data_IF_435438156547
#
_entry.id   IF_435438156547
#
_cell.length_a   1.000
_cell.length_b   1.000
_cell.length_c   1.000
_cell.angle_alpha   90.00
_cell.angle_beta   90.00
_cell.angle_gamma   90.00
#
_symmetry.space_group_name_H-M   'P 1'
#
loop_
_entity.id
_entity.type
_entity.pdbx_description
1 polymer ?
#
# COMPACT_ATOMS: atom_id res chain seq x y z
N UNK A 1 107.18 36.47 -54.04
CA UNK A 1 107.30 36.07 -52.56
C UNK A 1 105.68 37.17 -52.01
N UNK A 2 104.83 37.00 -51.62
CA UNK A 2 103.36 37.25 -51.04
C UNK A 2 101.89 36.29 -51.22
N UNK A 3 101.42 36.12 -49.91
CA UNK A 3 100.97 35.32 -49.86
C UNK A 3 99.03 35.59 -49.87
N UNK A 4 98.14 34.54 -50.76
CA UNK A 4 96.95 35.17 -51.03
C UNK A 4 95.99 35.06 -49.85
N UNK A 5 94.86 36.21 -49.90
CA UNK A 5 94.09 36.40 -49.17
C UNK A 5 92.81 35.78 -49.34
N UNK A 6 92.06 34.68 -49.26
CA UNK A 6 90.39 34.02 -49.11
C UNK A 6 89.60 34.50 -48.10
N UNK A 7 88.60 35.61 -48.46
CA UNK A 7 87.66 35.68 -47.81
C UNK A 7 86.55 34.63 -47.88
N UNK A 8 86.38 33.56 -47.03
CA UNK A 8 85.19 32.87 -46.49
C UNK A 8 84.08 33.46 -45.40
N UNK A 9 83.13 33.33 -46.25
CA UNK A 9 81.81 33.56 -45.71
C UNK A 9 81.42 32.88 -44.60
N UNK A 10 80.83 33.13 -43.53
CA UNK A 10 80.31 32.74 -42.26
C UNK A 10 79.05 32.55 -41.94
N UNK A 11 78.78 30.81 -42.20
CA UNK A 11 77.41 30.36 -41.96
C UNK A 11 77.50 29.68 -40.22
N UNK A 12 76.45 30.07 -40.13
CA UNK A 12 76.06 29.93 -38.46
C UNK A 12 75.39 28.90 -38.16
N UNK A 13 75.83 27.60 -37.42
CA UNK A 13 75.35 26.49 -37.02
C UNK A 13 74.39 26.43 -35.98
N UNK A 14 73.39 26.16 -35.83
CA UNK A 14 72.48 26.23 -34.75
C UNK A 14 72.07 24.75 -34.34
N UNK A 15 72.71 24.08 -33.18
CA UNK A 15 72.59 22.45 -32.66
C UNK A 15 71.14 22.82 -31.78
N UNK A 16 70.17 22.23 -31.87
CA UNK A 16 69.24 21.82 -31.32
C UNK A 16 69.40 21.05 -30.67
N UNK A 17 69.26 20.95 -29.31
CA UNK A 17 69.23 20.57 -28.07
C UNK A 17 67.95 20.12 -28.01
N UNK A 18 67.62 18.52 -28.40
CA UNK A 18 66.43 18.24 -28.03
C UNK A 18 66.46 17.22 -26.47
N UNK A 19 66.05 17.40 -25.57
CA UNK A 19 65.72 16.56 -24.47
C UNK A 19 64.68 15.59 -24.58
N UNK A 20 65.25 14.33 -25.08
CA UNK A 20 64.23 13.14 -24.90
C UNK A 20 63.79 13.02 -23.44
N UNK A 21 62.40 13.81 -23.93
CA UNK A 21 61.37 13.27 -23.04
C UNK A 21 61.03 12.00 -22.64
N UNK A 22 61.64 11.28 -21.56
CA UNK A 22 60.88 10.14 -20.84
C UNK A 22 60.09 10.66 -20.59
N UNK A 23 59.07 10.15 -21.28
CA UNK A 23 57.55 9.93 -20.99
C UNK A 23 57.80 8.74 -20.19
N UNK A 24 58.25 8.46 -18.88
CA UNK A 24 57.31 7.53 -17.86
C UNK A 24 55.91 7.54 -18.34
N UNK A 25 55.77 6.63 -18.90
CA UNK A 25 53.94 6.08 -18.83
C UNK A 25 53.62 5.64 -17.81
N UNK A 26 53.64 5.92 -16.56
CA UNK A 26 53.10 5.12 -15.24
C UNK A 26 51.98 4.95 -15.66
N UNK A 27 51.60 3.60 -16.15
CA UNK A 27 49.84 2.58 -16.33
C UNK A 27 49.27 3.08 -15.41
N UNK A 28 48.35 3.71 -15.01
CA UNK A 28 47.52 4.04 -14.09
C UNK A 28 46.68 2.45 -13.72
N UNK A 29 46.44 2.21 -12.84
CA UNK A 29 46.00 0.77 -11.98
C UNK A 29 44.37 1.27 -12.10
N UNK A 30 43.51 0.44 -12.68
CA UNK A 30 42.38 0.48 -12.55
C UNK A 30 41.93 0.53 -11.36
N UNK A 31 41.12 1.10 -11.05
CA UNK A 31 40.16 0.79 -9.75
C UNK A 31 38.69 0.49 -10.32
N UNK A 32 37.93 -0.48 -9.27
CA UNK A 32 36.68 -0.25 -9.52
C UNK A 32 35.98 0.30 -9.40
N UNK A 33 34.54 0.16 -9.84
CA UNK A 33 33.08 1.15 -9.58
C UNK A 33 32.86 0.92 -8.86
N UNK A 34 32.11 1.78 -7.47
CA UNK A 34 31.28 1.84 -6.23
C UNK A 34 30.02 2.01 -6.61
N UNK A 35 29.12 1.20 -5.67
CA UNK A 35 27.72 1.76 -5.50
C UNK A 35 28.06 3.35 -4.73
N UNK A 36 27.26 4.23 -4.67
CA UNK A 36 27.19 5.55 -3.96
C UNK A 36 26.39 4.93 -2.26
N UNK A 37 25.52 4.02 -1.98
CA UNK A 37 25.53 3.45 -1.33
C UNK A 37 25.46 1.90 -1.06
N UNK A 38 26.40 1.12 -0.42
CA UNK A 38 26.93 0.07 -0.20
C UNK A 38 26.38 -1.09 0.60
N UNK A 39 25.16 -0.66 1.50
CA UNK A 39 24.48 -1.39 2.30
C UNK A 39 23.35 -2.49 1.78
N UNK A 40 23.65 -3.69 1.89
CA UNK A 40 22.11 -4.55 1.76
C UNK A 40 20.68 -3.51 1.64
N UNK A 41 19.73 -3.11 0.37
CA UNK A 41 17.90 -2.48 0.59
C UNK A 41 17.28 -4.14 1.05
N UNK A 42 16.68 -3.67 1.88
CA UNK A 42 15.46 -4.43 2.41
C UNK A 42 14.46 -3.23 2.20
N UNK A 43 13.57 -3.63 1.27
CA UNK A 43 12.02 -2.87 0.69
C UNK A 43 10.74 -3.88 1.17
N UNK A 44 9.92 -3.40 1.62
CA UNK A 44 8.65 -3.87 1.76
C UNK A 44 7.72 -3.12 0.79
N UNK A 45 7.04 -3.87 -0.43
CA UNK A 45 6.32 -3.18 -1.40
C UNK A 45 4.62 -3.67 -1.07
N UNK A 46 4.00 -2.80 -2.07
CA UNK A 46 2.74 -3.36 -1.71
C UNK A 46 2.08 -3.71 -2.97
N UNK A 47 0.94 -5.11 -2.98
CA UNK A 47 0.46 -5.18 -4.18
C UNK A 47 -0.14 -4.49 -4.71
N UNK A 48 0.11 -3.53 -6.12
CA UNK A 48 -0.69 -2.72 -6.95
C UNK A 48 -0.19 -1.16 -6.89
N UNK A 49 0.69 -0.73 -5.62
CA UNK A 49 1.50 0.43 -5.69
C UNK A 49 2.87 0.03 -6.58
N UNK A 50 3.14 1.28 -6.89
CA UNK A 50 4.57 1.71 -8.02
C UNK A 50 5.62 1.60 -6.73
N UNK A 51 6.63 0.61 -6.92
CA UNK A 51 7.93 0.56 -6.16
C UNK A 51 8.92 0.75 -7.36
N UNK A 52 9.70 2.14 -7.10
CA UNK A 52 10.58 2.74 -7.80
C UNK A 52 12.06 2.97 -7.17
N UNK A 53 13.03 2.80 -7.44
CA UNK A 53 14.41 3.08 -7.02
C UNK A 53 15.30 3.33 -7.75
N UNK A 54 16.34 4.21 -7.80
CA UNK A 54 17.73 4.85 -8.20
C UNK A 54 18.88 4.08 -7.87
N UNK A 55 19.73 3.78 -8.15
CA UNK A 55 21.05 3.21 -8.22
C UNK A 55 22.20 3.68 -8.70
N UNK A 56 23.17 4.42 -7.98
CA UNK A 56 24.17 5.49 -8.09
C UNK A 56 25.33 5.03 -8.09
N UNK A 57 26.08 4.56 -9.23
CA UNK A 57 27.38 3.93 -9.17
C UNK A 57 28.60 5.20 -9.38
N UNK A 58 29.56 4.76 -9.00
CA UNK A 58 30.76 6.35 -9.30
C UNK A 58 31.66 4.80 -9.98
N UNK A 59 32.66 5.65 -10.77
CA UNK A 59 33.99 5.31 -11.33
C UNK A 59 34.95 5.96 -10.62
N UNK A 60 35.78 5.93 -9.93
CA UNK A 60 37.47 6.06 -9.80
C UNK A 60 37.97 6.84 -10.71
N UNK A 61 38.33 6.23 -11.61
CA UNK A 61 38.95 6.44 -13.00
C UNK A 61 37.94 7.31 -14.04
N UNK A 62 36.58 7.80 -14.06
CA UNK A 62 35.62 7.86 -14.78
C UNK A 62 35.50 7.09 -16.50
N UNK A 63 35.50 5.81 -15.87
CA UNK A 63 35.24 4.96 -16.75
C UNK A 63 33.78 4.86 -17.46
N UNK A 64 33.41 4.07 -18.15
CA UNK A 64 31.94 3.92 -18.54
C UNK A 64 31.23 2.91 -17.83
N UNK A 65 30.47 3.34 -17.19
CA UNK A 65 29.36 1.84 -16.68
C UNK A 65 28.13 1.38 -17.48
N UNK A 66 28.20 -0.26 -17.29
CA UNK A 66 27.56 -1.37 -18.01
C UNK A 66 26.94 -1.93 -16.53
N UNK A 67 25.41 -1.85 -16.66
CA UNK A 67 24.49 -2.50 -15.44
C UNK A 67 23.96 -3.89 -16.58
N UNK A 68 24.08 -4.83 -15.28
CA UNK A 68 23.65 -6.27 -15.67
C UNK A 68 22.59 -6.20 -14.39
N UNK A 69 21.32 -6.39 -14.64
CA UNK A 69 20.12 -6.83 -13.43
C UNK A 69 19.73 -8.35 -13.82
N UNK A 70 19.84 -8.65 -12.61
CA UNK A 70 19.58 -10.62 -12.44
C UNK A 70 18.33 -10.65 -11.37
N UNK A 71 17.02 -11.09 -11.68
CA UNK A 71 16.74 -11.79 -10.41
C UNK A 71 15.14 -10.90 -10.44
N UNK A 72 15.16 -9.87 -11.45
CA UNK A 72 14.19 -9.14 -11.53
C UNK A 72 12.30 -9.74 -11.72
N UNK A 73 11.72 -8.92 -10.90
CA UNK A 73 10.48 -9.72 -11.00
C UNK A 73 9.39 -9.74 -12.42
N UNK A 74 8.56 -10.92 -12.87
CA UNK A 74 7.93 -10.41 -13.76
C UNK A 74 7.11 -8.93 -13.20
N UNK A 75 6.72 -8.46 -14.86
CA UNK A 75 6.43 -6.97 -15.16
C UNK A 75 7.24 -6.06 -14.75
N UNK A 76 8.26 -6.19 -14.07
CA UNK A 76 9.41 -5.31 -13.38
C UNK A 76 10.47 -4.30 -14.70
N UNK A 77 10.59 -3.46 -14.71
CA UNK A 77 11.47 -2.78 -15.80
C UNK A 77 12.57 -1.74 -15.28
N UNK A 78 14.07 -2.37 -15.33
CA UNK A 78 15.11 -1.59 -15.65
C UNK A 78 15.14 -1.22 -17.01
N UNK A 79 15.85 0.59 -16.51
CA UNK A 79 16.22 1.73 -17.39
C UNK A 79 17.72 2.47 -16.79
N UNK A 80 18.15 2.64 -17.86
CA UNK A 80 19.76 3.58 -17.54
C UNK A 80 19.34 4.88 -17.38
N UNK A 81 19.00 5.44 -16.34
CA UNK A 81 18.73 7.22 -16.07
C UNK A 81 19.68 7.87 -16.57
N UNK A 82 21.10 7.42 -16.26
CA UNK A 82 22.28 8.58 -16.49
C UNK A 82 23.77 7.44 -16.87
N UNK A 83 24.56 8.10 -17.23
CA UNK A 83 25.28 7.05 -17.80
C UNK A 83 25.95 6.37 -16.75
N UNK A 84 25.83 7.29 -15.03
CA UNK A 84 26.22 6.11 -13.65
C UNK A 84 24.78 5.68 -13.16
N UNK A 85 23.88 6.06 -13.36
CA UNK A 85 22.35 5.37 -12.72
C UNK A 85 21.55 4.70 -13.42
N UNK A 86 21.28 3.56 -12.63
CA UNK A 86 20.07 2.43 -13.01
C UNK A 86 18.80 3.15 -12.04
N UNK A 87 17.76 2.98 -13.26
CA UNK A 87 16.31 3.07 -12.35
C UNK A 87 15.78 1.68 -12.62
N UNK A 88 15.35 1.31 -11.51
CA UNK A 88 14.44 0.28 -10.88
C UNK A 88 13.13 0.89 -10.80
N UNK A 89 12.05 0.25 -11.86
CA UNK A 89 10.96 0.17 -11.41
C UNK A 89 9.45 -0.53 -12.02
N UNK A 90 9.26 -0.94 -10.65
CA UNK A 90 7.67 -2.67 -10.61
C UNK A 90 6.48 -1.95 -10.11
N UNK A 91 5.59 -2.89 -10.66
CA UNK A 91 4.18 -2.91 -10.25
C UNK A 91 4.04 -4.03 -9.42
N UNK A 92 3.67 -5.05 -8.43
CA UNK A 92 3.94 -5.92 -7.84
C UNK A 92 1.90 -6.46 -8.14
N UNK A 93 1.78 -7.59 -8.81
CA UNK A 93 0.26 -8.09 -8.62
C UNK A 93 0.38 -8.97 -7.43
N UNK A 94 -0.80 -9.49 -7.24
CA UNK A 94 -1.16 -10.49 -5.78
C UNK A 94 -0.33 -11.70 -6.06
N UNK A 95 -0.19 -12.13 -7.31
CA UNK A 95 0.83 -13.54 -7.52
C UNK A 95 2.37 -13.11 -7.73
N UNK A 96 2.29 -12.15 -6.79
CA UNK A 96 3.68 -11.64 -6.71
C UNK A 96 4.32 -11.46 -5.25
N UNK A 97 3.16 -11.83 -4.52
CA UNK A 97 3.08 -11.81 -2.43
C UNK A 97 4.43 -12.95 -2.44
N UNK A 98 5.17 -12.49 -1.69
CA UNK A 98 6.86 -12.82 -0.75
C UNK A 98 7.40 -12.40 -1.16
N UNK A 99 8.91 -12.94 -0.87
CA UNK A 99 10.40 -12.29 -0.99
C UNK A 99 10.58 -12.62 -2.54
N UNK A 100 11.61 -11.51 -3.43
CA UNK A 100 12.15 -11.19 -4.41
C UNK A 100 13.72 -10.61 -4.16
N UNK A 101 14.25 -11.18 -5.00
CA UNK A 101 15.93 -11.26 -4.53
C UNK A 101 16.05 -10.63 -6.18
N UNK A 102 16.51 -9.16 -6.09
CA UNK A 102 17.12 -8.85 -7.57
C UNK A 102 18.60 -8.44 -7.10
N UNK A 103 19.42 -8.79 -7.92
CA UNK A 103 21.08 -8.32 -8.11
C UNK A 103 21.24 -7.33 -9.04
N UNK A 104 21.88 -6.50 -9.10
CA UNK A 104 22.23 -5.36 -10.03
C UNK A 104 23.68 -5.65 -9.74
N UNK A 105 24.40 -5.69 -10.88
CA UNK A 105 25.81 -5.76 -11.67
C UNK A 105 26.44 -4.52 -12.80
N UNK A 106 27.41 -3.75 -11.73
CA UNK A 106 28.13 -2.73 -12.17
C UNK A 106 29.08 -3.11 -12.84
N UNK A 107 29.40 -2.77 -14.22
CA UNK A 107 31.09 -2.90 -14.93
C UNK A 107 31.51 -1.90 -15.49
N UNK A 108 32.79 -1.81 -15.49
CA UNK A 108 33.09 -0.82 -15.76
C UNK A 108 34.30 -1.23 -17.31
N UNK A 109 34.53 -2.41 -17.80
CA UNK A 109 34.90 -3.07 -19.05
C UNK A 109 36.17 -2.91 -19.02
N UNK A 110 36.73 -2.36 -17.86
CA UNK A 110 38.26 -2.85 -17.73
C UNK A 110 38.79 -3.75 -16.44
N UNK A 111 38.17 -4.52 -16.12
CA UNK A 111 38.36 -5.43 -15.26
C UNK A 111 37.56 -5.26 -13.72
N UNK A 112 36.95 -3.95 -13.63
CA UNK A 112 36.41 -3.89 -12.64
C UNK A 112 35.06 -3.93 -12.03
N UNK A 113 34.42 -4.97 -11.25
CA UNK A 113 33.26 -5.22 -11.25
C UNK A 113 33.02 -4.70 -9.82
N UNK A 114 31.36 -4.24 -9.79
CA UNK A 114 31.11 -4.42 -8.03
C UNK A 114 29.25 -5.07 -8.18
N UNK A 115 28.65 -5.76 -7.36
CA UNK A 115 27.39 -6.20 -7.22
C UNK A 115 26.70 -5.37 -6.29
N UNK A 116 25.44 -5.52 -6.37
CA UNK A 116 24.27 -4.99 -5.06
C UNK A 116 23.33 -5.85 -4.99
N UNK A 117 22.81 -6.12 -3.63
CA UNK A 117 21.17 -6.96 -3.57
C UNK A 117 20.04 -5.57 -2.82
N UNK A 118 19.02 -6.32 -4.01
CA UNK A 118 18.19 -5.77 -3.14
C UNK A 118 17.01 -6.65 -2.89
N UNK A 119 16.63 -6.84 -2.10
CA UNK A 119 15.63 -7.51 -1.38
C UNK A 119 14.36 -6.80 -0.99
N UNK A 120 13.53 -7.52 -1.82
CA UNK A 120 11.95 -7.04 -1.97
C UNK A 120 11.24 -7.68 -0.90
N UNK A 121 10.53 -7.78 -0.33
CA UNK A 121 9.36 -8.05 -0.06
C UNK A 121 7.48 -7.74 -0.38
N UNK A 122 7.10 -8.58 -0.64
CA UNK A 122 5.63 -8.08 -1.35
C UNK A 122 4.99 -8.61 -0.71
N UNK A 123 4.29 -7.81 -0.09
CA UNK A 123 2.69 -7.81 0.92
C UNK A 123 1.29 -7.30 -0.10
N UNK A 124 0.27 -7.90 0.88
CA UNK A 124 -0.89 -7.42 0.30
C UNK A 124 -2.30 -6.83 1.39
N UNK A 125 -0.97 -6.28 2.24
CA UNK A 125 -1.56 -6.30 3.85
C UNK A 125 -1.81 -4.39 3.33
N UNK A 126 -3.23 -3.84 3.59
CA UNK A 126 -3.34 -2.80 3.44
C UNK A 126 -4.22 -2.12 4.32
N UNK A 127 -4.52 -0.57 4.57
CA UNK A 127 -5.64 0.32 5.91
C UNK A 127 -6.05 0.96 5.08
N UNK A 128 -7.17 1.34 5.20
CA UNK A 128 -7.93 2.34 4.66
C UNK A 128 -8.84 3.08 5.82
N UNK A 129 -9.18 4.37 5.54
CA UNK A 129 -9.49 5.31 6.74
C UNK A 129 -10.80 6.23 5.86
N UNK A 130 -11.82 6.55 7.04
CA UNK A 130 -12.77 8.14 7.15
C UNK A 130 -13.13 7.23 4.90
N UNK A 131 -14.13 6.05 4.80
CA UNK A 131 -14.71 6.01 3.53
C UNK A 131 -16.36 6.06 3.97
N UNK A 132 -16.66 7.01 2.99
CA UNK A 132 -18.33 7.11 3.08
C UNK A 132 -18.79 5.68 2.75
N UNK A 133 -20.10 5.82 3.31
CA UNK A 133 -21.05 4.72 2.54
C UNK A 133 -22.23 4.30 2.81
N UNK A 134 -23.61 4.20 2.58
CA UNK A 134 -24.90 3.84 3.01
C UNK A 134 -24.71 2.76 2.69
N UNK A 135 -25.61 2.38 3.73
CA UNK A 135 -26.47 0.54 3.92
C UNK A 135 -28.06 1.10 3.46
N UNK A 136 -28.83 0.02 3.74
CA UNK A 136 -29.98 -0.30 3.81
C UNK A 136 -30.39 -0.85 5.08
N UNK A 137 -31.12 -0.51 6.29
CA UNK A 137 -31.19 -1.37 7.14
C UNK A 137 -32.78 -1.83 7.52
N UNK A 138 -32.92 -2.56 8.24
CA UNK A 138 -34.42 -3.02 8.20
C UNK A 138 -34.23 -4.09 9.58
N UNK A 139 -34.87 -3.59 10.88
CA UNK A 139 -35.14 -4.38 12.07
C UNK A 139 -36.85 -4.61 12.07
N UNK A 140 -36.58 -5.52 12.81
CA UNK A 140 -37.73 -6.47 13.15
C UNK A 140 -37.94 -7.15 14.54
N UNK A 141 -38.47 -5.84 15.08
CA UNK A 141 -38.38 -6.13 16.89
C UNK A 141 -39.25 -7.43 16.64
N UNK A 142 -39.50 -8.16 18.24
CA UNK A 142 -40.40 -9.31 18.61
C UNK A 142 -41.82 -8.57 18.96
N UNK A 143 -41.64 -6.95 19.47
CA UNK A 143 -43.22 -6.47 19.47
C UNK A 143 -43.52 -5.62 17.90
N UNK A 144 -43.62 -6.51 17.10
CA UNK A 144 -43.69 -6.10 15.69
C UNK A 144 -45.65 -5.52 15.66
N UNK A 145 -46.20 -6.30 16.54
CA UNK A 145 -47.66 -5.54 16.44
C UNK A 145 -47.85 -3.97 17.11
N UNK A 146 -47.16 -3.78 17.66
CA UNK A 146 -46.43 -2.06 18.52
C UNK A 146 -46.43 -1.37 17.63
N UNK A 147 -44.68 -1.53 16.78
CA UNK A 147 -43.96 -0.72 16.01
C UNK A 147 -43.79 -1.07 14.93
N UNK A 148 -44.35 -2.15 14.38
CA UNK A 148 -44.34 -2.61 12.99
C UNK A 148 -42.82 -3.33 12.56
N UNK A 149 -42.30 -3.13 11.27
CA UNK A 149 -40.94 -3.31 10.87
C UNK A 149 -40.39 -2.00 11.15
N UNK A 150 -39.11 -1.71 10.86
CA UNK A 150 -38.16 -0.71 10.92
C UNK A 150 -37.21 -0.45 9.86
N UNK A 151 -37.48 0.31 8.58
CA UNK A 151 -36.60 -0.03 7.76
C UNK A 151 -36.18 1.59 7.43
N UNK A 152 -35.27 1.66 6.65
CA UNK A 152 -34.59 2.61 5.86
C UNK A 152 -33.38 2.69 5.20
N UNK A 153 -32.86 3.85 5.33
CA UNK A 153 -30.98 4.39 4.86
C UNK A 153 -30.63 4.58 5.91
N UNK A 154 -29.10 4.16 6.27
CA UNK A 154 -28.04 4.47 6.61
C UNK A 154 -26.86 5.52 5.91
N UNK A 155 -26.60 6.00 6.47
CA UNK A 155 -24.69 6.68 6.14
C UNK A 155 -24.17 6.24 7.04
N UNK A 156 -22.87 5.20 6.70
CA UNK A 156 -22.32 5.36 7.35
C UNK A 156 -21.03 5.38 6.36
N UNK A 157 -19.71 5.98 8.11
CA UNK A 157 -18.75 6.29 7.99
C UNK A 157 -17.94 5.49 8.19
N UNK A 158 -17.22 4.53 7.57
CA UNK A 158 -15.91 3.67 7.65
C UNK A 158 -14.66 4.07 8.31
N UNK A 159 -14.74 4.48 9.86
CA UNK A 159 -13.68 5.52 9.98
C UNK A 159 -12.19 4.48 9.92
N UNK A 160 -12.17 3.11 9.99
CA UNK A 160 -10.69 2.59 9.92
C UNK A 160 -11.13 0.95 9.60
N UNK A 161 -10.37 1.06 8.36
CA UNK A 161 -10.27 -0.40 8.17
C UNK A 161 -8.61 -1.32 7.98
N UNK A 162 -8.33 -2.47 7.98
CA UNK A 162 -7.12 -3.14 8.21
C UNK A 162 -7.54 -4.64 7.14
N UNK A 163 -6.46 -4.84 6.43
CA UNK A 163 -6.53 -5.99 5.88
C UNK A 163 -5.15 -6.81 6.14
N UNK A 164 -4.99 -7.69 6.76
CA UNK A 164 -3.74 -8.43 6.96
C UNK A 164 -3.86 -9.84 6.41
N UNK A 165 -3.05 -10.33 5.27
CA UNK A 165 -3.05 -11.25 4.53
C UNK A 165 -1.79 -12.34 5.08
N UNK A 166 -1.68 -13.06 6.06
CA UNK A 166 -0.68 -13.67 6.49
C UNK A 166 -1.12 -14.76 7.25
N UNK A 167 -0.11 -16.09 7.74
CA UNK A 167 -0.76 -17.03 8.03
C UNK A 167 -0.63 -16.90 9.92
N UNK A 168 -0.67 -15.93 10.40
CA UNK A 168 -0.55 -15.50 11.88
C UNK A 168 -1.96 -15.33 12.51
N UNK A 169 -1.62 -16.02 13.99
CA UNK A 169 -3.20 -15.97 14.38
C UNK A 169 -3.76 -14.55 14.44
N UNK A 170 -4.81 -14.10 14.45
CA UNK A 170 -5.51 -12.97 14.82
C UNK A 170 -6.40 -12.40 13.38
N UNK A 171 -7.70 -11.53 13.60
CA UNK A 171 -8.22 -11.06 12.84
C UNK A 171 -7.71 -10.90 11.35
N UNK A 172 -7.83 -11.36 10.29
CA UNK A 172 -7.57 -11.66 9.22
C UNK A 172 -7.84 -9.92 8.80
N UNK A 173 -8.79 -9.55 9.30
CA UNK A 173 -9.90 -8.01 8.48
C UNK A 173 -10.51 -7.79 9.70
N UNK A 174 -10.41 -6.20 9.41
CA UNK A 174 -11.50 -5.50 10.09
C UNK A 174 -11.91 -3.65 9.91
N UNK A 175 -13.23 -3.76 10.80
CA UNK A 175 -13.64 -2.45 10.19
C UNK A 175 -14.28 -2.07 11.65
N UNK A 176 -13.98 -0.57 11.76
CA UNK A 176 -14.29 0.27 12.85
C UNK A 176 -15.32 1.56 12.14
N UNK A 177 -16.38 1.96 11.93
CA UNK A 177 -17.84 2.34 11.46
C UNK A 177 -18.66 3.31 12.38
N UNK A 178 -19.22 4.14 11.99
CA UNK A 178 -20.12 4.94 12.57
C UNK A 178 -21.11 4.69 11.74
N UNK A 179 -22.98 4.22 12.05
CA UNK A 179 -23.88 4.18 11.41
C UNK A 179 -24.56 5.26 11.88
N UNK A 180 -25.85 6.50 10.81
CA UNK A 180 -26.55 7.07 10.94
C UNK A 180 -27.86 6.57 10.50
N UNK A 181 -28.66 5.88 11.22
CA UNK A 181 -29.73 5.19 10.13
C UNK A 181 -31.58 6.19 10.22
N UNK A 182 -32.09 6.22 9.29
CA UNK A 182 -33.02 7.03 9.62
C UNK A 182 -34.27 5.56 8.68
N UNK A 183 -35.03 5.39 9.95
CA UNK A 183 -36.06 4.09 9.83
C UNK A 183 -37.54 4.38 9.88
N UNK A 184 -37.77 4.30 8.78
CA UNK A 184 -39.64 4.58 9.24
C UNK A 184 -40.43 3.10 9.45
N UNK A 185 -41.30 3.24 10.32
CA UNK A 185 -41.91 1.98 10.97
C UNK A 185 -42.65 1.54 9.45
N UNK A 186 -43.34 0.17 9.29
CA UNK A 186 -44.16 -0.27 8.37
C UNK A 186 -45.50 -0.10 9.15
N UNK A 187 -45.63 0.67 10.43
CA UNK A 187 -47.05 0.74 11.11
C UNK A 187 -47.11 2.48 10.78
N UNK A 188 -48.34 2.58 10.03
CA UNK A 188 -48.55 3.86 10.00
C UNK A 188 -48.91 5.01 11.18
N UNK A 189 -49.19 4.04 12.55
CA UNK A 189 -49.41 5.21 13.71
C UNK A 189 -47.93 5.24 14.15
N UNK A 190 -46.95 4.50 13.82
CA UNK A 190 -45.42 4.63 14.58
C UNK A 190 -44.81 5.31 13.97
N UNK A 191 -44.07 6.34 14.43
CA UNK A 191 -43.09 7.42 13.94
C UNK A 191 -41.92 6.79 13.07
N UNK A 192 -41.02 7.50 12.45
CA UNK A 192 -39.76 7.32 11.73
C UNK A 192 -38.96 7.33 13.41
N UNK A 193 -37.61 6.39 13.23
CA UNK A 193 -36.54 6.72 14.51
C UNK A 193 -35.59 6.96 13.67
N UNK A 194 -34.48 7.55 14.43
CA UNK A 194 -33.12 7.56 14.54
C UNK A 194 -32.55 7.07 15.39
N UNK A 195 -31.42 6.07 14.49
CA UNK A 195 -30.06 5.14 15.12
C UNK A 195 -29.02 5.95 14.93
N UNK A 196 -28.25 6.39 15.86
CA UNK A 196 -27.09 6.56 15.89
C UNK A 196 -26.06 5.57 16.56
N UNK A 197 -25.68 4.72 15.59
CA UNK A 197 -24.39 3.73 16.61
C UNK A 197 -23.25 3.38 16.04
N UNK A 198 -22.14 2.95 16.95
CA UNK A 198 -20.71 2.71 16.60
C UNK A 198 -20.98 1.32 16.58
N UNK A 199 -19.98 0.76 15.44
CA UNK A 199 -19.41 -0.77 15.10
C UNK A 199 -18.46 -0.96 14.98
N UNK A 200 -17.93 -2.62 15.22
CA UNK A 200 -16.71 -3.29 14.65
C UNK A 200 -17.62 -4.08 14.16
N UNK A 201 -16.37 -5.28 13.20
CA UNK A 201 -16.60 -6.24 13.03
C UNK A 201 -14.71 -6.89 12.21
N UNK A 202 -14.75 -7.89 12.60
CA UNK A 202 -13.23 -8.84 12.33
C UNK A 202 -13.99 -10.04 11.44
N UNK A 203 -13.11 -10.40 10.39
CA UNK A 203 -13.10 -11.59 9.62
C UNK A 203 -11.78 -12.47 10.39
N UNK A 204 -12.42 -13.85 10.83
CA UNK A 204 -10.95 -14.65 11.30
C UNK A 204 -10.63 -15.69 10.56
N UNK A 205 -10.92 -15.48 9.46
CA UNK A 205 -10.33 -16.18 8.39
C UNK A 205 -9.33 -15.87 8.32
N UNK A 206 -8.45 -17.40 8.03
CA UNK A 206 -6.38 -17.53 7.92
C UNK A 206 -6.00 -17.39 6.77
N UNK A 207 -5.42 -16.00 6.48
CA UNK A 207 -4.46 -15.75 4.76
C UNK A 207 -5.66 -16.09 3.60
N UNK A 208 -7.03 -14.73 4.17
CA UNK A 208 -7.74 -14.99 2.48
C UNK A 208 -7.30 -14.10 1.70
N UNK A 209 -7.10 -14.58 0.78
CA UNK A 209 -6.54 -14.35 -0.52
C UNK A 209 -7.51 -13.21 -1.52
N UNK A 210 -9.07 -14.06 -1.13
CA UNK A 210 -10.02 -13.80 -1.85
C UNK A 210 -10.71 -12.45 -1.70
N UNK A 211 -11.13 -11.56 -2.30
CA UNK A 211 -11.67 -10.23 -2.12
C UNK A 211 -13.49 -10.83 -1.82
N UNK A 212 -14.05 -11.63 -1.68
CA UNK A 212 -15.91 -12.29 -1.57
C UNK A 212 -15.59 -12.92 -0.67
N UNK A 213 -16.94 -12.84 -0.36
CA UNK A 213 -17.75 -14.19 0.90
C UNK A 213 -16.89 -14.03 1.91
N UNK A 214 -16.21 -12.91 2.51
CA UNK A 214 -15.24 -13.04 3.65
C UNK A 214 -16.16 -12.83 4.53
N UNK A 215 -16.41 -14.16 5.79
CA UNK A 215 -17.27 -14.03 6.95
C UNK A 215 -16.63 -12.97 8.13
N UNK A 216 -17.70 -12.43 8.97
CA UNK A 216 -16.90 -11.35 9.71
C UNK A 216 -18.54 -11.80 11.26
N UNK A 217 -17.33 -11.63 12.25
CA UNK A 217 -18.33 -11.22 13.40
C UNK A 217 -17.98 -10.04 13.74
N UNK A 218 -19.18 -9.26 14.74
CA UNK A 218 -19.23 -8.03 15.07
C UNK A 218 -20.06 -7.34 16.04
N UNK A 219 -20.25 -6.28 16.70
CA UNK A 219 -21.12 -5.56 17.46
C UNK A 219 -20.88 -4.54 16.97
N UNK A 220 -22.62 -3.98 16.75
CA UNK A 220 -22.72 -2.39 17.17
C UNK A 220 -23.13 -2.45 19.10
N UNK A 221 -22.97 -0.82 18.93
CA UNK A 221 -23.58 -0.39 20.17
C UNK A 221 -23.88 0.96 19.85
N UNK A 222 -25.03 2.05 20.20
CA UNK A 222 -25.63 2.80 19.70
C UNK A 222 -27.03 3.41 20.44
N UNK A 223 -27.69 5.00 20.27
CA UNK A 223 -28.58 5.19 20.79
C UNK A 223 -30.29 4.56 19.75
N UNK A 224 -31.10 4.03 19.69
CA UNK A 224 -32.22 4.48 18.96
C UNK A 224 -33.08 4.88 19.63
N UNK A 225 -33.25 6.27 18.69
CA UNK A 225 -34.56 7.73 19.20
C UNK A 225 -35.46 6.94 18.14
N UNK A 226 -36.14 7.25 19.12
CA UNK A 226 -38.19 7.38 18.78
C UNK A 226 -38.86 7.91 19.73
N UNK A 227 -40.05 8.69 19.10
CA UNK A 227 -40.69 10.01 19.90
C UNK A 227 -41.45 9.06 20.64
N UNK A 228 -42.16 7.69 20.38
CA UNK A 228 -43.14 6.95 21.06
C UNK A 228 -42.28 6.00 22.52
N UNK A 229 -41.01 6.35 22.43
CA UNK A 229 -40.50 6.32 23.76
C UNK A 229 -40.28 6.91 24.78
N UNK A 230 -41.02 6.69 25.90
CA UNK A 230 -41.20 7.48 27.28
C UNK A 230 -39.85 8.35 27.77
N UNK A 231 -38.75 8.24 27.02
CA UNK A 231 -37.62 9.08 27.19
C UNK A 231 -36.61 9.50 25.98
N UNK A 232 -37.60 9.08 24.53
CA UNK A 232 -37.46 9.71 23.38
C UNK A 232 -36.18 8.96 22.76
N UNK A 233 -35.45 7.88 23.67
CA UNK A 233 -34.12 7.04 23.52
C UNK A 233 -34.15 6.00 23.90
N UNK A 234 -33.18 5.06 23.50
CA UNK A 234 -33.13 3.47 24.12
C UNK A 234 -31.60 3.12 23.98
N UNK A 235 -30.46 2.44 24.19
CA UNK A 235 -29.59 2.22 23.89
C UNK A 235 -29.58 1.14 23.81
N UNK A 236 -28.64 0.49 22.98
CA UNK A 236 -28.64 -0.65 22.32
C UNK A 236 -27.26 -1.72 22.34
N UNK A 237 -27.11 -2.52 22.41
CA UNK A 237 -25.98 -3.02 22.13
C UNK A 237 -26.58 -4.27 21.14
N UNK A 238 -26.15 -4.44 19.74
CA UNK A 238 -26.24 -5.37 18.92
C UNK A 238 -25.01 -6.78 18.07
N UNK A 239 -24.89 -7.95 18.53
CA UNK A 239 -24.02 -8.63 18.32
C UNK A 239 -24.31 -8.85 17.01
N UNK A 240 -23.32 -8.58 16.03
CA UNK A 240 -24.08 -9.44 14.39
C UNK A 240 -22.96 -10.27 13.64
N UNK A 241 -23.14 -10.81 12.93
CA UNK A 241 -22.03 -12.13 11.53
C UNK A 241 -22.63 -11.08 10.30
N UNK A 242 -21.94 -11.67 9.46
CA UNK A 242 -22.07 -11.18 8.17
C UNK A 242 -21.10 -11.94 7.31
N UNK A 243 -20.97 -11.30 6.18
CA UNK A 243 -19.91 -11.42 5.23
C UNK A 243 -19.53 -10.42 3.93
N UNK A 244 -18.44 -10.00 3.66
CA UNK A 244 -17.95 -9.33 2.93
C UNK A 244 -18.34 -9.37 1.51
N UNK A 245 -19.30 -9.57 0.57
CA UNK A 245 -19.58 -9.46 -0.40
C UNK A 245 -18.37 -9.31 -1.55
N UNK A 246 -18.23 -7.59 -1.02
CA UNK A 246 -16.80 -7.43 -1.88
C UNK A 246 -15.99 -7.01 -0.55
N UNK A 247 -14.59 -6.71 -0.65
CA UNK A 247 -13.76 -6.16 0.16
C UNK A 247 -12.31 -6.32 -0.27
N UNK A 248 -12.09 -4.94 -0.60
CA UNK A 248 -10.80 -4.41 -1.17
C UNK A 248 -10.42 -2.48 -0.58
N UNK A 249 -9.45 -2.17 -1.18
CA UNK A 249 -8.92 -0.75 -0.67
C UNK A 249 -9.65 0.38 -0.99
N UNK A 250 -10.70 0.10 -1.87
CA UNK A 250 -11.72 1.06 -2.35
C UNK A 250 -12.90 0.35 -2.08
N UNK A 251 -13.35 -0.44 -2.01
CA UNK A 251 -14.71 -0.54 -2.05
C UNK A 251 -14.76 -1.92 -0.97
N UNK A 252 -16.12 -1.31 -0.20
CA UNK A 252 -17.07 -2.90 0.64
C UNK A 252 -18.23 -2.88 0.02
N UNK A 253 -18.68 -4.30 -0.07
CA UNK A 253 -19.87 -4.04 0.12
C UNK A 253 -20.17 -5.55 0.69
N UNK A 254 -21.22 -4.83 2.11
CA UNK A 254 -21.62 -5.91 3.33
C UNK A 254 -22.84 -6.41 3.40
N UNK A 255 -23.10 -7.44 3.74
CA UNK A 255 -24.11 -8.00 4.33
C UNK A 255 -24.41 -8.45 5.76
N UNK A 256 -24.75 -8.03 6.70
CA UNK A 256 -25.09 -9.15 7.76
C UNK A 256 -26.47 -8.96 8.54
N UNK A 257 -26.24 -9.63 9.71
CA UNK A 257 -27.52 -10.11 10.56
C UNK A 257 -27.26 -9.56 11.98
N UNK A 258 -27.31 -9.05 12.67
CA UNK A 258 -27.63 -9.14 13.83
C UNK A 258 -28.93 -9.28 15.06
N UNK A 259 -28.41 -8.93 16.30
CA UNK A 259 -29.60 -9.59 17.04
C UNK A 259 -29.94 -7.81 18.00
N UNK A 260 -30.38 -6.98 17.87
CA UNK A 260 -30.72 -5.48 18.68
C UNK A 260 -31.17 -5.72 19.82
N UNK A 261 -30.69 -5.77 20.97
CA UNK A 261 -30.70 -5.94 22.49
C UNK A 261 -30.78 -4.39 22.58
N UNK A 262 -32.13 -3.93 23.34
CA UNK A 262 -32.11 -2.45 23.76
C UNK A 262 -31.44 -2.98 25.57
N UNK A 263 -30.78 -1.96 26.20
CA UNK A 263 -30.32 -1.79 27.27
C UNK A 263 -31.33 -1.56 28.42
N UNK A 264 -32.24 -1.08 28.35
CA UNK A 264 -33.83 -0.95 29.21
C UNK A 264 -34.63 -1.99 29.13
N UNK A 265 -34.48 -2.59 30.56
CA UNK A 265 -35.94 -3.69 30.84
C UNK A 265 -37.04 -3.04 29.89
N UNK A 266 -37.78 -1.87 30.44
CA UNK A 266 -38.75 -1.27 29.74
C UNK A 266 -39.03 -1.79 28.68
N UNK A 267 -37.78 -1.74 27.61
CA UNK A 267 -38.38 -1.54 25.98
C UNK A 267 -38.04 -2.80 25.60
N UNK A 268 -37.59 -3.74 26.92
CA UNK A 268 -36.73 -5.07 26.11
C UNK A 268 -37.75 -5.96 25.03
N UNK A 269 -38.41 -6.49 26.05
CA UNK A 269 -39.81 -7.14 24.98
C UNK A 269 -39.78 -6.62 23.67
N UNK A 270 -40.16 -5.55 23.84
CA UNK A 270 -41.00 -4.47 22.58
C UNK A 270 -39.92 -4.47 21.55
N UNK A 271 -38.78 -3.98 21.49
CA UNK A 271 -37.93 -3.71 20.58
C UNK A 271 -37.09 -4.73 20.27
N UNK A 272 -36.53 -5.53 20.97
CA UNK A 272 -35.35 -6.54 20.47
C UNK A 272 -35.45 -6.95 19.50
N UNK A 273 -34.66 -7.47 18.60
CA UNK A 273 -35.17 -8.29 17.59
C UNK A 273 -33.98 -8.74 16.35
N UNK A 274 -34.50 -8.99 15.10
CA UNK A 274 -33.47 -9.12 13.78
C UNK A 274 -32.75 -8.09 13.82
N UNK A 275 -31.92 -7.78 12.76
CA UNK A 275 -31.47 -6.00 12.23
C UNK A 275 -30.82 -6.94 11.03
N UNK A 276 -31.16 -6.58 10.27
CA UNK A 276 -30.36 -7.18 8.82
C UNK A 276 -30.14 -5.25 8.14
N UNK A 277 -28.97 -5.71 7.69
CA UNK A 277 -27.89 -4.61 6.87
C UNK A 277 -27.43 -5.16 5.63
N UNK A 278 -27.35 -4.37 4.44
CA UNK A 278 -26.90 -4.15 3.42
C UNK A 278 -25.89 -2.88 2.86
N UNK A 279 -24.87 -3.03 2.89
CA UNK A 279 -24.14 -1.78 2.84
C UNK A 279 -23.64 -1.65 1.94
N UNK A 280 -23.01 -0.31 1.50
CA UNK A 280 -21.87 -0.13 0.45
C UNK A 280 -20.72 1.19 1.18
N UNK A 281 -19.29 0.89 1.08
CA UNK A 281 -18.44 2.14 1.53
C UNK A 281 -17.74 2.04 0.25
N UNK A 282 -16.97 3.73 -0.12
CA UNK A 282 -15.69 3.52 -0.76
C UNK A 282 -14.94 4.57 -0.88
N UNK A 283 -14.13 4.59 -1.22
CA UNK A 283 -12.65 5.48 -1.26
C UNK A 283 -13.18 6.70 -2.11
N UNK A 284 -13.19 7.80 -1.61
CA UNK A 284 -13.46 9.06 -2.50
C UNK A 284 -12.19 9.39 -2.84
N UNK A 285 -10.82 9.08 -2.75
CA UNK A 285 -9.01 9.13 -3.30
C UNK A 285 -8.82 7.83 -3.91
#
# INVERSE_FOLDING_TARGET
MTKPRIILASALFTALFVPAARADATTKVNQPPRFSYDSDERHHVHVGDTFETTLDVNDPDDDPITFSVTGLPAGATSSISSKTTLRLRWKPTKWDVGPHDIVVQASDGKGGNVSKSLHLTVEDNWRSYFMPGASYSTLLPVGRGTWGTFQGVSAEILIASWIHRNENRGPSHGRVYLDMDVLRSTRAQTSAAFDLSGGFDLSIERNPIRHWMLPFFGMKTGAFIQKDLEKGSVWHVTPLAGAYLWADKNLFLVASAGYMMPISARHFDELRGLRVNVGLNFSLW
#
